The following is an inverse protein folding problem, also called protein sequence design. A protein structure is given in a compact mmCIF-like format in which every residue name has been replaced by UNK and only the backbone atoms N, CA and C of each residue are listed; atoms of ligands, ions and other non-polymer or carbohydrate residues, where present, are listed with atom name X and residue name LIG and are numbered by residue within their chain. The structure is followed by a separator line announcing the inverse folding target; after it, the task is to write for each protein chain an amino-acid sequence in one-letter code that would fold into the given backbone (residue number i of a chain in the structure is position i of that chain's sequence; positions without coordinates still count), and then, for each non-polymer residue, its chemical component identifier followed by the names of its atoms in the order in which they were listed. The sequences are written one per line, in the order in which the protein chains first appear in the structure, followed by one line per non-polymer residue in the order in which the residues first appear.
data_IF_828288599995
#
_entry.id   IF_828288599995
#
_cell.length_a   1.000
_cell.length_b   1.000
_cell.length_c   1.000
_cell.angle_alpha   90.00
_cell.angle_beta   90.00
_cell.angle_gamma   90.00
#
_symmetry.space_group_name_H-M   'P 1'
#
loop_
_entity.id
_entity.type
_entity.pdbx_description
1 polymer ?
#
# COMPACT_ATOMS: atom_id res chain seq x y z
N UNK A 1 -3.94 8.67 10.80
CA UNK A 1 -3.07 9.80 11.06
C UNK A 1 -2.28 9.33 9.78
N UNK A 2 -1.60 10.70 9.12
CA UNK A 2 -0.38 10.43 8.01
C UNK A 2 0.86 10.13 8.45
N UNK A 3 1.20 10.29 9.97
CA UNK A 3 2.56 10.37 10.43
C UNK A 3 3.00 9.01 10.68
N UNK A 4 4.02 8.77 10.40
CA UNK A 4 5.06 7.73 10.98
C UNK A 4 6.07 7.78 12.19
N UNK A 5 6.20 7.16 13.24
CA UNK A 5 6.77 7.20 14.32
C UNK A 5 7.79 6.01 14.06
N UNK A 6 8.90 6.06 14.67
CA UNK A 6 10.47 4.86 14.55
C UNK A 6 10.51 5.19 16.24
N UNK A 7 10.47 3.73 16.98
CA UNK A 7 10.57 3.74 17.87
C UNK A 7 12.08 2.75 18.10
N UNK A 8 12.80 3.18 19.09
CA UNK A 8 13.48 2.11 19.89
C UNK A 8 13.25 1.24 20.55
N UNK A 9 13.57 -0.03 20.23
CA UNK A 9 12.81 -1.50 21.07
C UNK A 9 13.86 -2.16 22.30
N UNK A 10 15.28 -1.16 22.15
CA UNK A 10 16.54 -1.95 22.47
C UNK A 10 16.68 -1.66 23.91
N UNK A 11 16.11 0.01 24.25
CA UNK A 11 16.00 0.29 25.55
C UNK A 11 14.80 -0.03 26.33
N UNK A 12 15.81 -0.63 27.39
CA UNK A 12 14.69 -1.07 28.65
C UNK A 12 13.79 -0.41 29.87
N UNK A 13 14.36 0.88 29.26
CA UNK A 13 14.09 1.86 29.90
C UNK A 13 12.65 2.18 29.84
N UNK A 14 11.54 2.48 30.56
CA UNK A 14 10.33 2.48 30.74
C UNK A 14 9.21 3.67 29.43
N UNK A 15 9.96 4.44 28.60
CA UNK A 15 10.05 5.66 28.20
C UNK A 15 10.49 5.22 26.57
N UNK A 16 9.10 4.64 26.42
CA UNK A 16 9.51 4.51 24.71
C UNK A 16 9.76 5.58 23.77
N UNK A 17 11.47 5.56 23.43
CA UNK A 17 11.98 6.95 22.91
C UNK A 17 11.13 7.15 21.77
N UNK A 18 10.54 8.13 21.44
CA UNK A 18 10.48 7.93 19.76
C UNK A 18 11.91 8.68 18.96
N UNK A 19 12.33 8.11 17.77
CA UNK A 19 13.68 8.03 17.63
C UNK A 19 13.30 9.25 16.39
N UNK A 20 12.47 9.34 15.36
CA UNK A 20 12.32 9.84 14.45
C UNK A 20 10.61 9.76 14.23
N UNK A 21 9.75 11.62 13.82
CA UNK A 21 8.38 11.05 13.45
C UNK A 21 8.56 12.29 12.35
N UNK A 22 7.62 11.75 11.11
CA UNK A 22 7.65 12.70 10.14
C UNK A 22 6.41 12.34 9.64
N UNK A 23 5.82 13.41 9.02
CA UNK A 23 4.54 13.61 7.86
C UNK A 23 4.79 12.70 6.79
N UNK A 24 4.37 11.39 6.40
CA UNK A 24 4.98 10.61 5.36
C UNK A 24 4.07 10.91 4.28
N UNK A 25 2.40 11.44 4.84
CA UNK A 25 1.29 11.44 3.86
C UNK A 25 0.59 12.64 4.26
N UNK A 26 -0.32 12.64 3.58
CA UNK A 26 -1.93 14.01 4.00
C UNK A 26 -2.85 13.01 4.19
N UNK A 27 -2.67 11.81 4.52
CA UNK A 27 -3.91 10.73 4.49
C UNK A 27 -3.10 9.47 5.18
N UNK A 28 -4.62 9.03 5.86
CA UNK A 28 -3.91 7.95 6.89
C UNK A 28 -2.73 6.47 6.05
N UNK A 29 -1.84 6.98 7.06
CA UNK A 29 -1.11 6.01 6.45
C UNK A 29 -1.97 3.94 7.03
N UNK A 30 -2.12 3.31 5.98
CA UNK A 30 -3.00 2.21 6.68
C UNK A 30 -1.65 0.66 6.39
N UNK A 31 -0.68 0.92 6.13
CA UNK A 31 0.22 0.10 6.20
C UNK A 31 1.45 0.74 6.11
N UNK A 32 2.91 -0.07 6.54
CA UNK A 32 4.43 -0.10 6.29
C UNK A 32 5.26 -1.10 6.33
N UNK A 33 6.18 -1.55 5.58
CA UNK A 33 7.24 -2.55 5.71
C UNK A 33 8.57 -1.97 5.02
N UNK A 34 9.48 -2.54 5.95
CA UNK A 34 10.96 -2.19 6.01
C UNK A 34 11.22 -3.50 4.78
N UNK A 35 12.54 -2.30 3.78
CA UNK A 35 13.24 -3.12 2.57
C UNK A 35 13.77 -4.43 3.29
N UNK A 36 14.30 -5.28 2.67
CA UNK A 36 15.16 -6.13 3.48
C UNK A 36 16.28 -5.93 3.21
N UNK A 37 17.36 -6.20 4.44
CA UNK A 37 19.02 -6.11 4.21
C UNK A 37 19.15 -4.21 4.47
N UNK A 38 18.05 -3.50 3.80
CA UNK A 38 18.15 -1.74 4.05
C UNK A 38 17.71 -0.83 4.85
N UNK A 39 18.04 -0.34 5.47
CA UNK A 39 17.26 1.13 6.17
C UNK A 39 16.42 2.08 5.40
N UNK A 40 15.25 1.72 4.65
CA UNK A 40 14.94 2.21 3.88
C UNK A 40 13.21 1.18 4.56
N UNK A 41 12.14 2.85 4.47
CA UNK A 41 10.75 1.73 4.19
C UNK A 41 9.97 2.27 3.40
N UNK A 42 8.90 1.66 3.00
CA UNK A 42 7.71 1.84 2.03
C UNK A 42 6.83 2.20 2.75
N UNK A 43 5.87 3.61 2.53
CA UNK A 43 4.59 3.42 3.84
C UNK A 43 3.32 3.25 2.25
N UNK A 44 2.69 3.04 2.65
CA UNK A 44 0.77 2.67 1.76
C UNK A 44 -0.39 3.89 2.25
N UNK A 45 -0.49 4.65 1.55
CA UNK A 45 -1.57 5.71 2.23
C UNK A 45 -2.92 5.73 1.90
N UNK A 46 -3.74 6.10 2.42
CA UNK A 46 -5.02 6.81 1.85
C UNK A 46 -4.89 8.05 0.60
N UNK A 47 -4.13 8.48 0.60
CA UNK A 47 -3.94 9.33 -0.61
C UNK A 47 -3.33 8.75 -1.64
N UNK A 48 -3.65 7.93 -1.70
CA UNK A 48 -3.51 7.18 -3.06
C UNK A 48 -2.05 6.87 -3.37
N UNK A 49 -1.08 7.18 -2.55
CA UNK A 49 0.12 7.03 -3.27
C UNK A 49 0.88 5.94 -2.18
N UNK A 50 2.10 5.40 -2.62
CA UNK A 50 3.01 4.62 -1.66
C UNK A 50 4.25 5.62 -1.73
N UNK A 51 4.97 5.76 -0.57
CA UNK A 51 6.31 6.58 -0.27
C UNK A 51 7.30 5.91 -0.02
N UNK A 52 8.67 6.23 -0.14
CA UNK A 52 10.03 4.79 -0.07
C UNK A 52 10.74 6.33 0.30
N UNK A 53 11.46 5.80 1.82
CA UNK A 53 11.98 6.67 2.50
C UNK A 53 13.27 6.03 2.92
N UNK A 54 14.27 6.82 3.33
CA UNK A 54 15.51 6.81 3.48
C UNK A 54 15.56 7.03 5.34
N UNK A 55 15.21 6.01 6.23
CA UNK A 55 15.44 5.95 7.69
C UNK A 55 16.49 6.96 8.10
N UNK A 56 17.89 6.51 7.72
CA UNK A 56 19.20 7.19 8.23
C UNK A 56 19.00 8.52 7.64
N UNK A 57 18.61 9.17 6.22
CA UNK A 57 18.67 10.50 6.16
C UNK A 57 17.30 11.28 6.17
N UNK A 58 16.21 10.32 6.76
CA UNK A 58 15.12 11.09 6.44
C UNK A 58 14.51 11.75 5.23
N UNK A 59 15.44 11.08 4.19
CA UNK A 59 14.79 11.64 3.06
C UNK A 59 13.49 11.01 2.29
N UNK A 60 12.89 11.71 1.31
CA UNK A 60 11.60 10.74 0.49
C UNK A 60 12.67 10.47 -0.36
N UNK A 61 12.95 9.54 -0.98
CA UNK A 61 13.51 8.70 -1.93
C UNK A 61 12.88 8.65 -3.43
N UNK A 62 11.46 8.61 -3.44
CA UNK A 62 10.53 8.47 -3.68
C UNK A 62 9.26 8.38 -3.74
N UNK A 63 8.18 8.29 -4.75
CA UNK A 63 6.72 7.94 -5.04
C UNK A 63 6.09 7.00 -5.86
N UNK A 64 5.47 6.11 -5.37
CA UNK A 64 5.04 4.92 -6.18
C UNK A 64 3.26 5.81 -6.40
N UNK A 65 3.33 5.80 -7.79
CA UNK A 65 1.77 6.84 -8.03
C UNK A 65 1.08 5.76 -9.36
N UNK A 66 0.30 5.66 -9.42
CA UNK A 66 -0.82 4.91 -9.80
C UNK A 66 -2.20 4.04 -9.88
N UNK A 67 -2.28 4.19 -8.71
CA UNK A 67 -3.42 3.63 -7.59
C UNK A 67 -4.38 4.33 -8.00
N UNK A 68 -5.61 4.44 -7.96
CA UNK A 68 -6.73 5.44 -8.18
C UNK A 68 -7.43 5.37 -7.23
N UNK A 69 -7.54 4.78 -6.09
CA UNK A 69 -7.72 4.23 -4.73
C UNK A 69 -7.02 4.28 -3.67
N UNK A 70 -7.29 3.95 -2.18
CA UNK A 70 -6.45 4.02 -1.09
C UNK A 70 -5.62 2.54 -1.03
N UNK A 71 -4.45 3.06 -0.80
CA UNK A 71 -3.51 1.73 -0.58
C UNK A 71 -4.26 1.30 0.63
N UNK A 72 -4.12 -0.26 0.78
CA UNK A 72 -4.44 -0.73 2.01
C UNK A 72 -3.66 -2.03 2.40
N UNK A 73 -2.11 -2.32 1.64
CA UNK A 73 -1.40 -2.76 1.95
C UNK A 73 0.20 -2.97 1.05
N UNK A 74 1.39 -3.23 1.84
CA UNK A 74 2.43 -3.22 1.41
C UNK A 74 3.15 -4.61 1.99
N UNK A 75 4.17 -5.39 0.58
CA UNK A 75 5.17 -6.34 0.82
C UNK A 75 5.98 -6.30 0.13
N UNK A 76 7.21 -7.03 1.01
CA UNK A 76 8.54 -7.05 0.29
C UNK A 76 8.62 -8.36 -0.14
N UNK A 77 9.30 -9.10 -1.21
CA UNK A 77 10.02 -10.56 -1.59
C UNK A 77 11.09 -10.21 -0.36
N UNK A 78 11.97 -11.26 -0.21
CA UNK A 78 13.31 -10.92 0.59
C UNK A 78 14.60 -10.56 -0.35
N UNK A 79 14.36 -10.09 -1.05
CA UNK A 79 15.53 -9.60 -2.00
C UNK A 79 15.33 -8.56 -2.26
N UNK A 80 14.80 -8.14 -3.99
CA UNK A 80 14.70 -6.91 -4.22
C UNK A 80 13.08 -6.50 -4.84
N UNK A 81 12.04 -6.92 -4.72
CA UNK A 81 11.16 -6.18 -5.14
C UNK A 81 9.88 -5.98 -4.44
N UNK A 82 9.19 -4.93 -4.18
CA UNK A 82 8.21 -4.07 -3.35
C UNK A 82 7.24 -4.69 -4.15
N UNK A 83 6.23 -4.94 -3.29
CA UNK A 83 4.71 -5.64 -4.07
C UNK A 83 3.45 -4.40 -3.20
N UNK A 84 3.01 -3.73 -4.10
CA UNK A 84 2.27 -3.07 -3.65
C UNK A 84 0.43 -3.41 -3.66
N UNK A 85 -0.41 -3.68 -3.02
CA UNK A 85 -1.45 -4.51 -2.68
C UNK A 85 -2.34 -3.17 -2.04
N UNK A 86 -3.20 -2.50 -3.15
CA UNK A 86 -4.34 -1.84 -2.57
C UNK A 86 -5.40 -3.33 -1.76
N UNK A 87 -5.90 -2.64 -1.14
CA UNK A 87 -7.38 -3.14 -0.71
C UNK A 87 -8.86 -2.06 -1.21
N UNK A 88 -9.33 -3.03 -2.45
CA UNK A 88 -10.74 -2.90 -2.19
C UNK A 88 -11.72 -2.40 -3.39
N UNK A 89 -10.88 -1.58 -4.11
CA UNK A 89 -11.71 -0.56 -5.08
C UNK A 89 -11.10 -0.44 -6.30
N UNK A 90 -10.07 -0.19 -6.78
CA UNK A 90 -9.51 -0.08 -8.40
C UNK A 90 -8.85 -1.58 -8.39
N UNK A 91 -8.51 -2.30 -7.54
CA UNK A 91 -9.00 -4.17 -8.14
C UNK A 91 -7.46 -4.43 -8.66
N UNK A 92 -6.53 -3.39 -8.40
CA UNK A 92 -5.18 -3.90 -8.84
C UNK A 92 -4.23 -3.88 -7.95
N UNK A 93 -3.15 -5.04 -8.07
CA UNK A 93 -1.75 -5.55 -7.64
C UNK A 93 -1.19 -4.54 -8.54
N UNK A 94 -0.04 -3.67 -7.51
CA UNK A 94 1.05 -3.04 -8.20
C UNK A 94 2.57 -3.35 -7.81
N UNK A 95 3.31 -3.89 -9.09
CA UNK A 95 4.68 -4.56 -8.51
C UNK A 95 5.41 -3.40 -8.80
N UNK A 96 6.46 -2.85 -7.89
CA UNK A 96 7.32 -1.75 -8.16
C UNK A 96 8.73 -2.45 -8.01
N UNK A 97 9.77 -2.26 -8.68
CA UNK A 97 11.02 -2.43 -8.78
C UNK A 97 11.81 -1.21 -7.48
N UNK A 98 11.56 -1.35 -6.63
CA UNK A 98 12.57 -0.88 -5.37
C UNK A 98 14.04 -0.64 -5.20
N UNK A 99 15.14 -1.77 -6.65
CA UNK A 99 16.31 -1.25 -6.81
C UNK A 99 16.09 0.30 -7.74
N UNK A 100 16.50 1.31 -7.31
CA UNK A 100 17.06 2.42 -8.38
C UNK A 100 18.13 2.92 -8.09
N UNK A 101 18.83 2.61 -8.95
CA UNK A 101 20.35 3.31 -9.15
C UNK A 101 20.14 5.17 -9.16
N UNK A 102 20.65 5.79 -8.67
CA UNK A 102 20.43 7.18 -8.84
C UNK A 102 19.98 8.08 -10.22
N UNK A 103 20.74 7.19 -11.27
CA UNK A 103 20.61 7.33 -12.28
C UNK A 103 19.13 7.82 -13.36
N UNK A 104 18.56 6.20 -12.94
CA UNK A 104 17.02 6.25 -13.42
C UNK A 104 15.57 7.06 -13.71
N UNK A 105 16.08 7.65 -12.00
CA UNK A 105 14.48 8.86 -11.92
C UNK A 105 13.96 7.83 -11.18
N UNK A 106 13.60 7.19 -9.98
CA UNK A 106 12.47 7.18 -9.34
C UNK A 106 12.27 5.66 -9.68
N UNK A 107 11.85 4.84 -8.36
CA UNK A 107 11.06 3.39 -8.64
C UNK A 107 10.24 3.35 -9.78
N UNK A 108 10.24 2.30 -10.09
CA UNK A 108 9.52 1.68 -11.91
C UNK A 108 8.48 0.86 -11.11
N UNK A 109 7.45 0.98 -11.49
CA UNK A 109 5.92 0.20 -11.58
C UNK A 109 6.88 -1.39 -12.79
N UNK A 110 6.61 -2.58 -12.52
CA UNK A 110 6.82 -3.74 -13.23
C UNK A 110 6.06 -4.39 -13.70
N UNK A 111 4.67 -4.21 -12.58
CA UNK A 111 3.99 -5.51 -13.27
C UNK A 111 2.00 -4.52 -12.62
N UNK A 112 1.60 -4.64 -13.03
CA UNK A 112 -0.40 -4.64 -12.99
C UNK A 112 -0.55 -5.92 -13.00
N UNK A 113 -1.64 -6.25 -11.95
CA UNK A 113 -2.40 -7.05 -11.70
C UNK A 113 -3.80 -7.25 -11.41
N UNK A 114 -4.52 -6.40 -12.79
CA UNK A 114 -5.78 -5.89 -12.80
C UNK A 114 -6.96 -7.07 -12.35
N UNK A 115 -8.09 -6.42 -11.81
CA UNK A 115 -8.96 -7.36 -11.08
C UNK A 115 -8.98 -8.12 -10.33
N UNK A 116 -7.92 -7.64 -9.13
CA UNK A 116 -7.72 -8.62 -8.40
C UNK A 116 -8.58 -8.74 -7.10
N UNK A 117 -8.76 -7.88 -7.32
CA UNK A 117 -10.20 -7.67 -6.43
C UNK A 117 -11.22 -7.75 -6.78
N UNK A 118 -12.30 -7.80 -6.06
CA UNK A 118 -14.07 -7.61 -7.13
C UNK A 118 -14.16 -8.53 -8.37
N UNK A 119 -13.54 -9.30 -8.43
CA UNK A 119 -14.22 -10.33 -9.82
C UNK A 119 -15.64 -10.41 -9.46
N UNK A 120 -16.43 -9.62 -10.78
CA UNK A 120 -17.86 -9.55 -10.49
C UNK A 120 -17.69 -11.20 -10.94
N UNK A 121 -18.22 -12.19 -10.36
CA UNK A 121 -18.87 -13.34 -10.82
C UNK A 121 -19.79 -12.72 -11.88
N UNK A 122 -19.48 -13.22 -13.12
CA UNK A 122 -20.97 -13.03 -14.00
C UNK A 122 -21.81 -14.23 -13.49
N UNK A 123 -22.23 -14.67 -12.49
CA UNK A 123 -23.09 -15.31 -12.23
C UNK A 123 -25.07 -14.51 -12.34
N UNK A 124 -25.60 -14.82 -13.12
CA UNK A 124 -26.77 -13.67 -13.37
C UNK A 124 -27.29 -13.97 -12.00
N UNK A 125 -27.12 -13.35 -10.84
CA UNK A 125 -27.70 -13.68 -9.42
C UNK A 125 -28.82 -12.36 -10.24
N UNK A 126 -30.22 -12.91 -10.20
CA UNK A 126 -31.59 -12.45 -9.79
C UNK A 126 -32.18 -11.70 -8.65
N UNK A 127 -30.84 -10.37 -8.69
CA UNK A 127 -31.85 -9.55 -7.19
C UNK A 127 -32.63 -8.15 -7.77
N UNK A 128 -34.02 -8.04 -7.74
CA UNK A 128 -34.01 -7.56 -7.81
C UNK A 128 -33.70 -6.07 -7.58
N UNK A 129 -33.62 -4.91 -8.47
CA UNK A 129 -33.50 -3.36 -7.90
C UNK A 129 -34.48 -2.50 -7.65
N UNK A 130 -34.36 -2.44 -6.55
CA UNK A 130 -35.67 -1.55 -5.81
C UNK A 130 -34.87 -0.44 -5.80
N UNK A 131 -35.64 0.40 -6.50
CA UNK A 131 -34.73 2.11 -7.27
C UNK A 131 -35.28 2.81 -5.40
N UNK A 132 -34.16 2.90 -4.91
CA UNK A 132 -34.19 3.87 -3.51
C UNK A 132 -33.69 4.92 -3.81
N UNK A 133 -34.46 6.21 -4.52
CA UNK A 133 -34.29 7.51 -4.75
C UNK A 133 -33.88 8.26 -3.62
N UNK A 134 -32.46 8.40 -3.45
CA UNK A 134 -31.60 9.04 -2.31
C UNK A 134 -30.64 10.26 -2.78
N UNK A 135 -31.28 11.19 -3.50
CA UNK A 135 -30.58 12.66 -3.48
C UNK A 135 -29.85 12.74 -2.78
N UNK A 136 -28.65 13.34 -2.12
CA UNK A 136 -27.96 14.19 -0.60
C UNK A 136 -26.64 12.93 0.19
N UNK A 137 -26.91 11.87 -0.33
CA UNK A 137 -26.28 10.71 0.62
C UNK A 137 -24.93 10.73 -0.35
N UNK A 138 -23.38 10.36 0.67
CA UNK A 138 -22.58 9.40 -0.54
C UNK A 138 -23.00 7.95 -0.84
N UNK A 139 -22.62 7.58 -2.20
CA UNK A 139 -22.91 6.40 -2.23
C UNK A 139 -22.93 5.64 -1.53
N UNK A 140 -23.97 4.49 -1.46
CA UNK A 140 -23.88 3.18 -0.78
C UNK A 140 -22.71 2.65 -0.44
N UNK A 141 -21.98 2.12 0.22
CA UNK A 141 -20.62 1.21 0.06
C UNK A 141 -21.04 0.33 -0.25
N UNK A 142 -20.81 -0.49 -1.23
CA UNK A 142 -21.44 -1.56 -1.45
C UNK A 142 -20.53 -2.84 -0.76
N UNK A 143 -21.07 -3.68 -0.26
CA UNK A 143 -20.88 -4.39 0.59
C UNK A 143 -19.83 -5.74 0.16
N UNK A 144 -19.15 -5.38 -1.04
CA UNK A 144 -18.23 -6.03 -1.46
C UNK A 144 -16.94 -6.10 -1.10
N UNK A 145 -16.63 -6.41 0.29
CA UNK A 145 -15.56 -6.20 1.02
C UNK A 145 -15.05 -7.84 1.13
N UNK A 146 -14.26 -7.92 -0.02
CA UNK A 146 -13.26 -8.47 -1.10
C UNK A 146 -11.92 -8.62 0.03
N UNK A 147 -11.35 -9.26 0.46
CA UNK A 147 -9.81 -8.46 1.10
C UNK A 147 -8.89 -9.41 0.25
N UNK A 148 -8.32 -9.20 -0.61
CA UNK A 148 -7.06 -10.00 -1.08
C UNK A 148 -5.85 -9.74 -0.55
N UNK A 149 -5.03 -10.84 -0.48
CA UNK A 149 -4.04 -11.21 0.61
C UNK A 149 -3.38 -11.20 -0.51
N UNK A 150 -1.54 -10.77 -0.88
CA UNK A 150 -0.82 -11.14 -1.44
C UNK A 150 0.18 -12.12 -0.77
N UNK A 151 1.06 -13.15 -0.91
CA UNK A 151 1.58 -13.92 -0.66
C UNK A 151 2.65 -14.15 -1.56
N UNK A 152 3.89 -13.80 -0.80
CA UNK A 152 5.06 -14.00 -2.36
C UNK A 152 5.69 -15.63 -1.58
N UNK A 153 5.38 -16.97 -2.52
CA UNK A 153 6.07 -17.95 -2.24
C UNK A 153 7.10 -18.23 -2.17
N UNK A 154 8.32 -17.16 -3.12
CA UNK A 154 9.32 -17.30 -3.47
C UNK A 154 9.94 -15.54 -3.92
N UNK A 155 10.91 -15.19 -4.54
CA UNK A 155 11.05 -14.01 -5.09
C UNK A 155 10.60 -13.63 -6.30
N UNK A 156 10.20 -14.57 -7.11
CA UNK A 156 9.21 -14.01 -8.34
C UNK A 156 8.15 -14.60 -8.30
N UNK A 157 7.80 -15.53 -7.45
CA UNK A 157 6.08 -15.84 -7.71
C UNK A 157 5.22 -14.97 -6.36
N UNK A 158 4.14 -14.51 -6.60
CA UNK A 158 3.08 -14.14 -5.67
C UNK A 158 1.97 -15.20 -6.15
N UNK A 159 1.16 -15.25 -4.92
CA UNK A 159 -0.23 -16.60 -4.46
C UNK A 159 -1.05 -15.50 -3.87
#
# INVERSE_FOLDING_TARGET
EGFVRLYDTHTQLSNKKIVKEWQAHLNAVFDLAWTPYEHKIVTASGDQTAKVWDIKTGELLGVCKGHQCSLKSVAFSKFEKAVFCTGGRDGNIMIWDTRCSKKDGFYRQVKQISGAHNIIDKTPSKLRKKKQNVKGLAPSVDFQQSVTVVLLQDEHTLI
#
